data_IF_408310420203
#
_entry.id   IF_408310420203
#
_cell.length_a   1.000
_cell.length_b   1.000
_cell.length_c   1.000
_cell.angle_alpha   90.00
_cell.angle_beta   90.00
_cell.angle_gamma   90.00
#
_symmetry.space_group_name_H-M   'P 1'
#
loop_
_entity.id
_entity.type
_entity.pdbx_description
1 polymer ?
#
# COMPACT_ATOMS: atom_id res chain seq x y z
N UNK A 1 12.21 -17.41 3.21
CA UNK A 1 10.85 -17.09 4.06
C UNK A 1 11.70 -15.53 4.91
N UNK A 2 11.59 -14.62 4.13
CA UNK A 2 11.84 -13.00 4.67
C UNK A 2 11.82 -13.15 6.11
N UNK A 3 13.07 -12.72 5.99
CA UNK A 3 13.56 -12.30 7.55
C UNK A 3 13.21 -10.46 7.87
N UNK A 4 12.41 -10.11 7.19
CA UNK A 4 12.04 -8.69 7.42
C UNK A 4 11.28 -8.46 8.64
N UNK A 5 10.22 -9.19 8.73
CA UNK A 5 9.52 -9.54 9.98
C UNK A 5 9.39 -9.89 11.13
N UNK A 6 8.92 -9.38 12.53
CA UNK A 6 8.16 -8.32 12.71
C UNK A 6 8.47 -6.92 11.90
N UNK A 7 7.76 -6.08 11.88
CA UNK A 7 8.08 -4.62 12.12
C UNK A 7 7.17 -4.30 13.28
N UNK A 8 8.18 -3.73 13.90
CA UNK A 8 7.59 -3.11 15.29
C UNK A 8 7.41 -1.83 15.44
N UNK A 9 5.96 -1.21 16.23
CA UNK A 9 5.85 0.38 16.44
C UNK A 9 6.04 0.16 18.44
N UNK A 10 7.20 1.33 18.31
CA UNK A 10 6.76 1.16 20.04
C UNK A 10 6.69 3.04 20.55
N UNK A 11 5.52 2.82 20.94
CA UNK A 11 5.31 4.26 21.63
C UNK A 11 5.32 5.08 20.47
N UNK A 12 5.04 5.26 19.04
CA UNK A 12 5.02 6.16 18.01
C UNK A 12 4.18 7.13 17.61
N UNK A 13 4.52 8.46 17.71
CA UNK A 13 4.65 9.22 17.71
C UNK A 13 5.08 10.11 16.38
N UNK A 14 3.88 10.77 15.44
CA UNK A 14 3.82 12.20 14.62
C UNK A 14 3.74 13.76 15.29
N UNK A 15 4.63 14.47 15.11
CA UNK A 15 3.90 16.00 15.03
C UNK A 15 4.08 16.52 13.80
N UNK A 16 2.77 17.30 13.77
CA UNK A 16 3.04 18.45 12.58
C UNK A 16 2.46 19.64 13.09
N UNK A 17 3.78 20.81 13.06
CA UNK A 17 3.62 22.57 13.51
C UNK A 17 2.77 22.07 14.91
N UNK A 18 3.65 21.50 15.76
CA UNK A 18 3.12 20.94 16.93
C UNK A 18 2.19 20.61 17.53
N UNK A 19 1.09 20.18 16.52
CA UNK A 19 0.69 19.40 17.30
C UNK A 19 0.14 17.37 16.71
N UNK A 20 -0.15 16.76 17.56
CA UNK A 20 0.07 15.48 17.46
C UNK A 20 -0.65 14.59 16.01
N UNK A 21 0.09 14.07 14.96
CA UNK A 21 -1.25 14.05 14.16
C UNK A 21 -1.50 12.32 13.81
N UNK A 22 -0.73 11.41 14.61
CA UNK A 22 -0.20 10.24 15.21
C UNK A 22 -0.34 9.75 16.23
N UNK A 23 -0.31 8.84 16.75
CA UNK A 23 -0.08 8.32 18.09
C UNK A 23 -0.65 8.98 19.50
N UNK A 24 0.22 8.51 20.73
CA UNK A 24 1.35 7.07 20.56
C UNK A 24 0.52 5.94 20.00
N UNK A 25 1.30 5.10 19.30
CA UNK A 25 0.92 3.75 18.72
C UNK A 25 2.10 3.17 18.75
N UNK A 26 1.39 1.42 19.49
CA UNK A 26 2.10 0.43 19.91
C UNK A 26 1.45 -1.06 18.76
N UNK A 27 2.60 -1.31 17.63
CA UNK A 27 1.72 -2.09 16.77
C UNK A 27 2.91 -2.99 16.27
N UNK A 28 2.46 -4.30 16.29
CA UNK A 28 3.61 -5.16 15.81
C UNK A 28 2.61 -6.12 14.23
N UNK A 29 3.43 -5.51 13.29
CA UNK A 29 2.99 -6.36 12.13
C UNK A 29 3.51 -7.74 11.77
N UNK A 30 2.91 -8.69 11.66
CA UNK A 30 4.02 -9.97 11.37
C UNK A 30 3.60 -10.25 9.95
N UNK A 31 4.30 -11.30 9.60
CA UNK A 31 4.46 -11.89 8.50
C UNK A 31 2.62 -12.65 8.05
N UNK A 32 1.96 -12.46 7.04
CA UNK A 32 1.02 -12.91 6.78
C UNK A 32 0.54 -12.34 5.40
N UNK A 33 -0.90 -12.36 5.31
CA UNK A 33 -1.68 -11.96 4.11
C UNK A 33 -2.28 -10.15 4.03
N UNK A 34 -2.79 -9.63 2.99
CA UNK A 34 -2.76 -8.20 3.23
C UNK A 34 -3.38 -7.56 4.64
N UNK A 35 -2.69 -6.60 4.78
CA UNK A 35 -2.98 -5.75 6.10
C UNK A 35 -4.14 -4.41 5.40
N UNK A 36 -5.06 -4.29 5.65
CA UNK A 36 -5.91 -3.58 5.32
C UNK A 36 -6.17 -1.85 6.48
N UNK A 37 -5.73 -1.11 6.48
CA UNK A 37 -5.72 0.16 7.68
C UNK A 37 -6.79 0.91 6.71
N UNK A 38 -7.57 0.95 7.76
CA UNK A 38 -9.09 1.38 7.30
C UNK A 38 -9.65 2.76 8.43
N UNK A 39 -10.74 3.60 8.32
CA UNK A 39 -10.60 4.56 9.19
C UNK A 39 -11.56 5.72 8.00
N UNK A 40 -11.90 6.78 8.49
CA UNK A 40 -11.94 7.77 8.24
C UNK A 40 -11.31 8.53 7.65
N UNK A 41 -11.41 9.66 6.82
CA UNK A 41 -10.49 10.68 5.90
C UNK A 41 -9.97 11.49 7.37
N UNK A 42 -8.65 11.99 7.02
CA UNK A 42 -7.85 12.53 8.23
C UNK A 42 -7.66 11.77 9.67
N UNK A 43 -8.10 10.43 9.85
CA UNK A 43 -7.83 9.44 10.69
C UNK A 43 -6.23 9.09 10.94
N UNK A 44 -4.90 9.38 10.06
CA UNK A 44 -3.81 9.11 9.82
C UNK A 44 -3.41 8.10 9.14
N UNK A 45 -4.42 7.50 8.59
CA UNK A 45 -3.71 6.09 7.67
C UNK A 45 -2.76 6.21 6.58
N UNK A 46 -2.93 6.95 5.89
CA UNK A 46 -1.86 7.80 4.94
C UNK A 46 0.01 7.74 6.03
N UNK A 47 -0.23 8.64 7.03
CA UNK A 47 0.67 9.00 8.24
C UNK A 47 1.59 7.81 8.83
N UNK A 48 0.42 6.68 8.95
CA UNK A 48 1.15 5.42 9.37
C UNK A 48 1.63 4.66 8.28
N UNK A 49 1.38 4.52 7.08
CA UNK A 49 1.94 3.89 5.78
C UNK A 49 3.15 4.42 5.79
N UNK A 50 3.45 5.82 5.70
CA UNK A 50 4.52 6.39 5.13
C UNK A 50 5.40 6.18 6.52
N UNK A 51 5.02 6.11 7.99
CA UNK A 51 6.07 5.95 8.82
C UNK A 51 6.11 4.73 8.90
N UNK A 52 5.68 3.44 8.71
CA UNK A 52 6.22 2.22 8.84
C UNK A 52 7.50 1.52 7.36
N UNK A 53 7.17 2.52 6.24
CA UNK A 53 7.92 2.70 4.63
C UNK A 53 8.95 3.23 5.27
N UNK A 54 9.51 4.36 6.42
CA UNK A 54 10.56 5.28 6.66
C UNK A 54 10.50 6.30 6.19
N UNK A 55 9.32 6.56 5.09
CA UNK A 55 9.58 8.21 4.12
C UNK A 55 8.95 9.11 5.18
N UNK A 56 7.96 8.97 6.05
CA UNK A 56 8.08 10.21 7.63
C UNK A 56 8.89 10.16 8.65
N UNK A 57 8.51 11.34 9.12
CA UNK A 57 9.92 11.34 9.79
C UNK A 57 9.07 11.16 11.56
N UNK A 58 9.18 10.52 12.21
CA UNK A 58 8.70 10.10 13.77
C UNK A 58 9.66 10.86 14.51
N UNK A 59 8.53 11.73 15.54
CA UNK A 59 8.69 12.83 16.25
C UNK A 59 8.92 12.14 17.89
N UNK A 60 8.32 10.87 18.14
CA UNK A 60 8.98 10.36 19.56
C UNK A 60 8.39 8.51 19.35
N UNK A 61 9.54 7.58 19.59
CA UNK A 61 9.16 6.46 19.62
C UNK A 61 10.04 5.96 18.24
N UNK A 62 9.94 4.29 18.13
CA UNK A 62 10.27 4.23 17.08
C UNK A 62 9.86 3.16 16.28
N UNK A 63 10.28 2.89 14.97
CA UNK A 63 9.83 1.77 14.01
C UNK A 63 10.80 0.88 13.30
N UNK A 64 10.47 -0.18 14.13
CA UNK A 64 11.81 -1.57 13.53
C UNK A 64 11.15 -2.46 12.98
N UNK A 65 12.13 -2.73 11.97
CA UNK A 65 11.81 -3.83 11.40
C UNK A 65 13.17 -5.14 12.08
N UNK A 66 12.58 -6.04 11.77
CA UNK A 66 13.63 -7.14 12.45
C UNK A 66 14.85 -7.17 12.02
N UNK A 67 14.74 -7.35 10.35
CA UNK A 67 16.17 -6.80 9.23
C UNK A 67 15.60 -5.41 8.33
N UNK A 68 16.34 -4.84 8.89
CA UNK A 68 16.01 -3.32 8.47
C UNK A 68 16.35 -3.57 6.64
N UNK A 69 16.06 -3.67 5.80
CA UNK A 69 16.25 -3.33 4.36
C UNK A 69 15.45 -3.03 3.67
N UNK A 70 15.72 -1.33 3.34
CA UNK A 70 14.65 -0.44 2.99
C UNK A 70 14.46 -0.81 1.38
N UNK A 71 15.52 -1.50 0.89
CA UNK A 71 15.79 -1.88 -0.44
C UNK A 71 14.29 -2.27 -1.08
N UNK A 72 13.84 -3.34 0.22
CA UNK A 72 13.11 -4.08 -0.35
C UNK A 72 11.63 -3.91 0.07
N UNK A 73 11.19 -2.51 0.42
CA UNK A 73 10.08 -1.66 0.42
C UNK A 73 9.89 -1.15 -1.22
N UNK A 74 8.49 -1.25 -0.97
CA UNK A 74 7.68 -0.25 -2.47
C UNK A 74 6.20 0.25 -1.65
N UNK A 75 6.69 1.34 -2.14
CA UNK A 75 5.59 3.21 -1.57
C UNK A 75 4.86 2.93 -3.45
N UNK A 76 3.40 2.74 -3.51
CA UNK A 76 2.49 3.44 -4.13
C UNK A 76 1.25 4.48 -3.68
N UNK A 77 1.85 5.72 -3.83
CA UNK A 77 0.97 6.64 -3.75
C UNK A 77 -0.77 7.20 -3.90
N UNK A 78 -1.51 7.51 -3.26
CA UNK A 78 -2.68 7.77 -3.96
C UNK A 78 -2.96 8.62 -5.17
N UNK A 79 -2.52 9.44 -5.51
CA UNK A 79 -2.00 9.95 -6.69
C UNK A 79 -0.35 9.19 -7.71
N UNK A 80 -0.81 8.69 -8.35
CA UNK A 80 0.09 7.79 -9.47
C UNK A 80 0.85 8.68 -9.76
N UNK A 81 2.58 8.98 -9.20
CA UNK A 81 3.19 9.74 -10.16
C UNK A 81 3.87 8.63 -11.35
N UNK A 82 4.01 8.90 -12.48
CA UNK A 82 4.35 8.85 -13.75
C UNK A 82 5.71 9.95 -14.24
N UNK A 83 6.37 8.99 -14.60
CA UNK A 83 7.79 9.60 -15.55
C UNK A 83 7.66 10.27 -16.69
N UNK A 84 7.57 11.56 -17.21
CA UNK A 84 7.49 11.88 -18.39
C UNK A 84 8.38 11.08 -19.38
N UNK A 85 8.03 9.57 -19.56
CA UNK A 85 8.69 8.77 -20.44
C UNK A 85 7.37 8.04 -20.97
N UNK A 86 8.16 6.69 -22.15
CA UNK A 86 6.90 5.99 -22.46
C UNK A 86 6.20 5.13 -21.09
N UNK A 87 5.57 4.24 -21.56
CA UNK A 87 5.19 2.91 -20.24
C UNK A 87 6.72 2.19 -19.98
N UNK A 88 6.70 1.44 -21.20
CA UNK A 88 8.27 0.64 -21.02
C UNK A 88 8.93 1.02 -20.76
N UNK A 89 9.54 2.17 -20.54
CA UNK A 89 10.61 3.31 -20.04
C UNK A 89 10.38 3.80 -18.23
N UNK A 90 9.31 3.84 -17.50
CA UNK A 90 8.42 4.11 -16.85
C UNK A 90 8.94 2.46 -15.73
N UNK A 91 8.60 1.55 -16.47
CA UNK A 91 8.96 0.04 -16.51
C UNK A 91 10.65 0.01 -15.74
N UNK A 92 11.23 -0.19 -16.63
CA UNK A 92 12.59 -0.38 -16.90
C UNK A 92 13.24 0.63 -15.93
N UNK A 93 13.06 2.06 -15.78
CA UNK A 93 13.64 2.92 -14.91
C UNK A 93 14.57 2.15 -13.52
N UNK A 94 13.32 1.67 -12.63
CA UNK A 94 13.87 0.97 -10.96
C UNK A 94 15.18 0.04 -11.69
N UNK A 95 15.30 -0.70 -12.53
CA UNK A 95 15.85 -1.46 -12.69
C UNK A 95 17.48 -1.16 -13.50
N UNK A 96 17.24 -0.38 -14.22
CA UNK A 96 18.21 0.60 -14.63
C UNK A 96 18.73 1.01 -13.31
N UNK A 97 17.98 1.67 -12.82
CA UNK A 97 19.03 2.68 -11.11
C UNK A 97 19.56 1.73 -10.40
N UNK A 98 19.51 0.38 -10.47
CA UNK A 98 20.32 -0.86 -9.83
C UNK A 98 21.30 -1.21 -10.51
N UNK A 99 21.11 -1.41 -12.01
CA UNK A 99 22.17 -1.55 -12.97
C UNK A 99 21.86 -2.87 -13.29
N UNK A 100 20.47 -3.59 -13.41
CA UNK A 100 20.25 -4.81 -14.14
C UNK A 100 21.20 -5.27 -15.13
N UNK A 101 21.11 -6.25 -15.97
CA UNK A 101 21.62 -6.29 -17.26
C UNK A 101 20.48 -6.06 -18.59
N UNK A 102 20.84 -5.51 -19.39
CA UNK A 102 19.52 -5.11 -20.46
C UNK A 102 18.68 -6.16 -20.58
N UNK A 103 19.11 -7.60 -20.90
CA UNK A 103 18.75 -8.64 -21.14
C UNK A 103 17.59 -8.73 -19.81
N UNK A 104 17.70 -8.86 -19.00
CA UNK A 104 16.82 -9.35 -17.50
C UNK A 104 15.94 -7.70 -17.47
N UNK A 105 15.94 -6.70 -17.73
CA UNK A 105 15.46 -6.02 -18.13
C UNK A 105 14.57 -5.85 -18.58
N UNK A 106 15.02 -6.29 -20.04
CA UNK A 106 13.82 -6.19 -21.02
C UNK A 106 12.94 -7.33 -21.33
N UNK A 107 12.78 -8.78 -20.17
CA UNK A 107 12.23 -9.87 -20.21
C UNK A 107 11.13 -9.17 -18.98
N UNK A 108 11.81 -8.83 -17.81
CA UNK A 108 11.18 -7.95 -16.53
C UNK A 108 9.69 -7.28 -17.33
N UNK A 109 10.33 -6.08 -18.45
CA UNK A 109 9.38 -5.25 -18.74
C UNK A 109 8.43 -5.87 -19.56
N UNK A 110 8.70 -6.14 -20.51
CA UNK A 110 8.05 -7.17 -21.16
C UNK A 110 6.67 -7.77 -20.49
N UNK A 111 7.00 -8.99 -19.54
CA UNK A 111 5.97 -9.33 -18.29
C UNK A 111 5.12 -8.47 -17.69
N UNK A 112 5.78 -7.55 -17.25
CA UNK A 112 4.99 -6.51 -16.61
C UNK A 112 3.72 -5.35 -17.10
N UNK A 113 4.28 -5.38 -18.19
CA UNK A 113 3.31 -4.93 -19.26
C UNK A 113 2.36 -5.33 -19.58
N UNK A 114 2.45 -7.12 -19.81
CA UNK A 114 1.54 -7.98 -20.06
C UNK A 114 0.83 -8.16 -18.97
N UNK A 115 1.00 -8.19 -18.08
CA UNK A 115 0.66 -8.53 -16.62
C UNK A 115 -0.91 -7.17 -16.31
N UNK A 116 -0.45 -6.03 -16.56
CA UNK A 116 -1.26 -4.82 -16.51
C UNK A 116 -1.91 -4.21 -17.78
N UNK A 117 -1.82 -5.23 -18.83
CA UNK A 117 -2.65 -5.06 -19.88
C UNK A 117 -2.28 -4.19 -20.57
N UNK A 118 -0.73 -3.48 -20.80
CA UNK A 118 -0.61 -1.81 -20.99
C UNK A 118 0.19 -2.74 -22.79
N UNK A 119 0.27 -3.40 -23.57
CA UNK A 119 1.19 -4.07 -24.33
C UNK A 119 0.32 -3.21 -25.51
N UNK A 120 -1.14 -3.10 -25.98
CA UNK A 120 -0.78 -1.97 -26.84
C UNK A 120 -0.33 -0.26 -27.04
N UNK A 121 -0.07 -0.28 -25.91
CA UNK A 121 0.51 1.02 -25.50
C UNK A 121 1.57 1.46 -24.83
N UNK A 122 2.35 0.31 -25.03
CA UNK A 122 3.86 0.34 -24.74
C UNK A 122 4.88 1.61 -25.04
N UNK A 123 4.54 2.09 -25.73
CA UNK A 123 5.92 3.18 -26.40
C UNK A 123 4.85 4.30 -26.11
N UNK A 124 3.45 4.27 -25.91
CA UNK A 124 3.05 5.56 -25.66
C UNK A 124 3.60 6.25 -24.21
N UNK A 125 3.68 8.04 -24.30
CA UNK A 125 4.27 8.64 -23.08
C UNK A 125 2.71 8.34 -21.84
N UNK A 126 3.59 7.67 -20.96
CA UNK A 126 2.80 7.45 -19.58
C UNK A 126 1.57 8.21 -19.10
N UNK A 127 2.27 10.19 -19.69
CA UNK A 127 1.15 10.95 -18.97
C UNK A 127 -0.33 10.99 -19.86
N UNK A 128 0.28 10.42 -21.26
CA UNK A 128 -1.09 10.36 -21.39
C UNK A 128 -2.23 9.24 -21.38
N UNK A 129 -1.86 8.38 -20.16
CA UNK A 129 -2.91 7.03 -20.03
C UNK A 129 -4.18 7.80 -19.16
N UNK A 130 -4.90 7.14 -19.09
CA UNK A 130 -5.85 6.95 -18.14
C UNK A 130 -5.53 6.84 -16.54
N UNK A 131 -6.95 7.84 -15.63
CA UNK A 131 -6.13 7.09 -14.16
C UNK A 131 -6.18 5.53 -13.74
N UNK A 132 -6.84 4.34 -14.29
CA UNK A 132 -6.41 3.18 -13.90
C UNK A 132 -5.27 2.92 -14.65
N UNK A 133 -5.36 3.12 -16.15
CA UNK A 133 -3.87 2.73 -16.79
C UNK A 133 -2.84 3.25 -15.63
N UNK A 134 -2.64 4.47 -15.41
CA UNK A 134 -1.67 5.00 -14.52
C UNK A 134 -1.37 4.51 -13.34
N UNK A 135 -2.18 4.10 -12.73
CA UNK A 135 -2.35 3.27 -11.38
C UNK A 135 -1.67 2.24 -11.62
N UNK A 136 -1.98 1.08 -12.76
CA UNK A 136 -1.76 -0.28 -12.57
C UNK A 136 -0.06 0.00 -13.09
N UNK A 137 0.61 0.71 -14.06
CA UNK A 137 1.53 1.38 -14.61
C UNK A 137 2.52 1.38 -12.87
N UNK A 138 2.13 2.35 -11.74
CA UNK A 138 2.69 2.81 -10.68
C UNK A 138 2.66 1.49 -10.03
N UNK A 139 2.06 0.56 -9.98
CA UNK A 139 1.44 -0.51 -9.28
C UNK A 139 3.41 -1.51 -9.69
N UNK A 140 3.11 -1.95 -11.22
CA UNK A 140 3.70 -2.36 -11.91
C UNK A 140 5.21 -2.44 -11.32
N UNK A 141 5.81 -0.62 -11.72
CA UNK A 141 6.92 -0.53 -11.58
C UNK A 141 7.29 -0.50 -10.01
N UNK A 142 6.28 -0.51 -9.02
CA UNK A 142 6.77 -1.11 -7.75
C UNK A 142 7.02 -2.22 -7.10
N UNK A 143 6.33 -3.12 -8.16
CA UNK A 143 6.39 -4.37 -8.24
C UNK A 143 7.72 -4.95 -8.88
N UNK A 144 8.07 -4.07 -9.95
CA UNK A 144 9.38 -4.99 -10.84
C UNK A 144 10.41 -5.15 -10.12
N UNK A 145 10.59 -4.36 -8.60
CA UNK A 145 12.10 -5.41 -8.20
C UNK A 145 12.17 -6.40 -7.21
N UNK A 146 10.36 -6.53 -7.25
CA UNK A 146 9.90 -8.17 -6.02
C UNK A 146 10.55 -7.67 -4.82
N UNK A 147 9.45 -6.53 -4.21
CA UNK A 147 9.60 -6.15 -2.91
C UNK A 147 8.94 -6.82 -2.17
N UNK A 148 9.50 -7.39 -0.66
CA UNK A 148 9.07 -7.78 0.20
C UNK A 148 7.88 -7.59 0.57
N UNK A 149 7.69 -5.97 1.19
CA UNK A 149 6.40 -5.46 0.94
C UNK A 149 6.40 -4.17 0.27
N UNK A 150 5.28 -4.39 -0.22
CA UNK A 150 4.35 -3.21 -0.95
C UNK A 150 3.12 -2.44 -0.22
N UNK A 151 3.32 -1.03 0.07
CA UNK A 151 2.50 0.00 0.75
C UNK A 151 2.02 0.39 -0.06
N UNK A 152 0.26 0.91 -0.01
CA UNK A 152 -0.52 1.20 -1.12
C UNK A 152 -1.54 2.26 -0.23
N UNK A 153 -1.37 3.38 -0.58
CA UNK A 153 -2.19 4.48 -0.22
C UNK A 153 -3.42 4.64 -0.94
N UNK A 154 -4.07 4.32 -0.72
CA UNK A 154 -6.31 4.43 -1.29
C UNK A 154 -5.69 4.27 -2.97
N UNK A 155 -4.87 2.63 -3.23
CA UNK A 155 -4.45 2.42 -4.89
C UNK A 155 -6.21 2.90 -5.58
N UNK A 156 -7.16 2.95 -5.28
CA UNK A 156 -8.22 2.42 -6.15
C UNK A 156 -9.30 3.49 -5.48
N UNK A 157 -8.62 4.52 -5.25
CA UNK A 157 -9.59 5.51 -4.97
C UNK A 157 -9.96 6.54 -6.36
N UNK A 158 -11.16 7.03 -6.82
CA UNK A 158 -11.74 7.58 -8.05
C UNK A 158 -11.47 6.63 -9.10
N UNK A 159 -11.18 5.04 -9.10
CA UNK A 159 -11.51 4.44 -10.50
C UNK A 159 -12.92 3.95 -10.74
N UNK A 160 -12.95 3.35 -11.77
CA UNK A 160 -13.70 2.65 -12.20
C UNK A 160 -14.02 1.34 -11.68
N UNK A 161 -14.95 0.48 -11.70
CA UNK A 161 -15.41 -0.76 -11.16
C UNK A 161 -14.44 -1.63 -11.59
N UNK A 162 -14.42 -1.94 -12.97
CA UNK A 162 -13.43 -2.69 -13.94
C UNK A 162 -11.91 -2.38 -13.34
N UNK A 163 -11.58 -1.32 -13.54
CA UNK A 163 -10.30 -0.79 -12.85
C UNK A 163 -9.69 -1.61 -11.81
N UNK A 164 -10.34 -1.11 -10.97
CA UNK A 164 -10.84 -1.29 -9.69
C UNK A 164 -10.79 -2.84 -9.20
N UNK A 165 -11.63 -3.92 -9.60
CA UNK A 165 -11.38 -4.91 -10.15
C UNK A 165 -9.86 -5.86 -10.74
N UNK A 166 -9.49 -5.08 -11.87
CA UNK A 166 -8.61 -5.74 -12.16
C UNK A 166 -6.89 -5.53 -11.11
N UNK A 167 -7.07 -4.21 -10.48
CA UNK A 167 -5.93 -3.82 -9.56
C UNK A 167 -6.01 -4.86 -8.24
N UNK A 168 -7.06 -5.33 -8.05
CA UNK A 168 -7.44 -6.06 -6.71
C UNK A 168 -7.10 -7.79 -7.00
N UNK A 169 -6.86 -8.19 -7.95
CA UNK A 169 -6.84 -9.35 -8.65
C UNK A 169 -5.22 -9.02 -8.88
N UNK A 170 -5.06 -8.52 -9.17
CA UNK A 170 -3.22 -8.02 -9.47
C UNK A 170 -2.19 -8.39 -7.72
N UNK A 171 -3.04 -7.54 -6.72
CA UNK A 171 -2.85 -7.02 -5.52
C UNK A 171 -3.15 -8.34 -4.84
N UNK A 172 -3.91 -9.52 -5.51
CA UNK A 172 -3.99 -10.71 -4.69
C UNK A 172 -2.97 -12.04 -5.06
N UNK A 173 -3.01 -11.87 -6.36
CA UNK A 173 -1.74 -12.43 -6.92
C UNK A 173 -0.51 -12.25 -6.52
N UNK A 174 -0.05 -11.14 -6.32
CA UNK A 174 0.77 -10.47 -5.41
C UNK A 174 1.18 -10.91 -4.56
N UNK A 175 0.17 -11.42 -3.42
CA UNK A 175 0.15 -11.54 -1.90
C UNK A 175 0.57 -12.85 -2.32
N UNK A 176 0.03 -13.86 -3.30
CA UNK A 176 0.19 -14.97 -2.84
C UNK A 176 1.44 -15.40 -3.67
N UNK A 177 2.00 -14.51 -4.31
CA UNK A 177 3.60 -14.68 -5.02
C UNK A 177 4.32 -14.77 -3.55
N UNK A 178 3.92 -13.78 -2.53
CA UNK A 178 4.55 -13.63 -0.94
C UNK A 178 5.06 -12.78 -0.74
N UNK A 179 4.92 -11.44 -1.69
CA UNK A 179 4.85 -9.86 -1.16
C UNK A 179 3.74 -10.00 -0.13
N UNK A 180 4.13 -9.18 0.97
CA UNK A 180 3.32 -8.89 1.96
C UNK A 180 2.97 -7.15 1.53
N UNK A 181 1.48 -6.85 1.78
CA UNK A 181 0.42 -6.40 1.45
C UNK A 181 0.38 -4.96 2.51
N UNK A 182 0.62 -3.98 2.66
CA UNK A 182 -0.16 -3.07 3.55
C UNK A 182 -0.73 -1.81 2.68
N UNK A 183 -2.27 -2.07 2.91
CA UNK A 183 -3.17 -0.60 2.32
C UNK A 183 -3.80 -0.60 3.25
N UNK A 184 -4.01 0.96 2.39
CA UNK A 184 -5.31 1.61 3.45
C UNK A 184 -6.29 2.09 2.27
N UNK A 185 -7.25 1.68 2.80
CA UNK A 185 -8.62 1.94 1.89
C UNK A 185 -10.04 3.00 2.74
N UNK A 186 -10.78 3.54 2.28
CA UNK A 186 -11.60 3.78 2.70
C UNK A 186 -13.07 3.16 2.35
N UNK A 187 -12.95 1.72 1.42
CA UNK A 187 -13.93 1.26 0.58
C UNK A 187 -13.97 0.10 1.61
N UNK A 188 -15.14 -0.27 1.83
CA UNK A 188 -14.94 -1.32 3.29
C UNK A 188 -15.31 -3.09 2.68
N UNK A 189 -15.88 -2.50 0.91
CA UNK A 189 -16.22 -4.01 0.34
C UNK A 189 -15.09 -4.22 -0.10
N UNK A 190 -14.03 -3.58 -0.98
CA UNK A 190 -12.36 -3.53 -1.09
C UNK A 190 -12.28 -4.81 0.28
N UNK A 191 -12.47 -3.33 1.31
CA UNK A 191 -11.56 -4.44 2.57
C UNK A 191 -11.72 -5.43 3.22
N UNK A 192 -13.24 -6.22 2.63
CA UNK A 192 -13.68 -7.31 2.74
C UNK A 192 -13.00 -7.97 1.91
N UNK A 193 -12.90 -7.89 0.22
CA UNK A 193 -12.11 -8.58 -0.81
C UNK A 193 -11.21 -8.99 -0.39
N UNK A 194 -10.43 -8.22 -0.01
CA UNK A 194 -8.68 -8.22 0.59
C UNK A 194 -8.02 -8.67 1.33
N UNK A 195 -8.78 -8.47 2.36
CA UNK A 195 -7.86 -8.13 3.88
C UNK A 195 -7.75 -9.58 4.55
N UNK A 196 -6.69 -10.15 5.30
CA UNK A 196 -6.42 -10.96 6.12
C UNK A 196 -6.41 -10.58 7.47
N UNK A 197 -6.17 -9.40 7.69
CA UNK A 197 -5.51 -8.32 8.95
C UNK A 197 -6.16 -6.78 8.30
N UNK A 198 -7.20 -6.74 9.52
CA UNK A 198 -7.36 -4.85 10.17
C UNK A 198 -6.66 -4.08 10.87
N UNK A 199 -7.13 -2.98 10.60
CA UNK A 199 -5.83 -2.40 11.44
C UNK A 199 -7.21 -0.67 11.36
N UNK A 200 -7.97 -0.50 11.99
CA UNK A 200 -8.86 0.74 12.47
C UNK A 200 -8.34 1.95 13.15
N UNK A 201 -8.20 2.65 12.22
CA UNK A 201 -7.30 3.96 12.82
C UNK A 201 -8.73 5.08 13.05
N UNK A 202 -8.65 5.89 13.72
CA UNK A 202 -9.70 7.11 14.38
C UNK A 202 -9.15 8.17 15.25
N UNK A 203 -8.81 9.43 14.52
CA UNK A 203 -8.50 10.56 15.01
C UNK A 203 -6.88 10.04 15.66
N UNK A 204 -6.12 9.49 14.29
CA UNK A 204 -4.69 9.47 14.73
C UNK A 204 -4.07 8.01 15.56
N UNK A 205 -5.27 7.54 16.27
CA UNK A 205 -4.87 6.10 17.07
C UNK A 205 -5.43 5.35 16.23
N UNK A 206 -4.96 4.20 16.86
CA UNK A 206 -5.21 2.76 16.13
C UNK A 206 -6.72 2.66 17.19
N UNK A 207 -7.73 2.52 17.10
CA UNK A 207 -9.06 2.28 17.43
C UNK A 207 -9.33 0.64 18.11
N UNK A 208 -9.01 -0.14 17.17
CA UNK A 208 -9.43 -1.63 16.60
C UNK A 208 -8.09 -1.96 16.33
N UNK A 209 -7.74 -3.14 15.95
CA UNK A 209 -7.07 -4.44 15.29
C UNK A 209 -7.52 -5.94 15.41
N UNK A 210 -7.53 -6.79 14.27
CA UNK A 210 -6.78 -8.45 14.43
C UNK A 210 -7.43 -9.09 13.11
N UNK A 211 -8.12 -10.18 12.82
CA UNK A 211 -8.21 -11.10 11.70
C UNK A 211 -9.57 -10.13 10.93
N UNK A 212 -9.21 -9.96 9.95
CA UNK A 212 -10.15 -9.48 8.77
C UNK A 212 -12.08 -9.92 9.36
N UNK A 213 -12.45 -11.67 9.57
CA UNK A 213 -13.13 -12.04 10.02
C UNK A 213 -14.14 -11.72 11.10
N UNK A 214 -13.22 -11.23 11.37
CA UNK A 214 -13.80 -11.17 13.25
C UNK A 214 -14.04 -9.36 13.20
N UNK A 215 -13.10 -8.79 12.78
CA UNK A 215 -12.92 -7.04 12.83
C UNK A 215 -14.62 -6.63 12.51
N UNK A 216 -14.97 -7.68 10.94
CA UNK A 216 -16.14 -7.08 10.28
C UNK A 216 -17.52 -7.79 10.88
N UNK A 217 -17.21 -8.98 11.48
CA UNK A 217 -18.57 -9.97 11.95
C UNK A 217 -18.55 -9.26 13.34
N UNK A 218 -18.02 -9.06 14.49
CA UNK A 218 -17.88 -8.72 15.87
C UNK A 218 -17.13 -7.48 16.38
N UNK A 219 -17.48 -6.53 16.06
CA UNK A 219 -16.35 -5.46 15.84
C UNK A 219 -16.57 -4.59 17.62
N UNK A 220 -15.56 -4.68 18.18
CA UNK A 220 -15.71 -4.38 19.60
C UNK A 220 -15.94 -3.03 20.09
N UNK A 221 -15.21 -1.95 19.21
CA UNK A 221 -15.25 -0.66 19.24
C UNK A 221 -16.64 -0.38 18.60
N UNK A 222 -17.21 0.95 19.71
CA UNK A 222 -18.63 1.69 18.53
C UNK A 222 -17.74 2.56 18.25
N UNK A 223 -17.39 3.08 17.89
CA UNK A 223 -16.76 3.53 16.31
C UNK A 223 -16.52 2.77 15.17
N UNK A 224 -16.04 1.93 15.33
CA UNK A 224 -15.49 0.58 14.18
C UNK A 224 -17.28 0.51 13.96
N UNK A 225 -18.34 0.03 14.19
CA UNK A 225 -19.35 -0.48 14.56
C UNK A 225 -20.35 0.66 13.72
N UNK A 226 -20.09 1.62 14.23
CA UNK A 226 -20.57 2.97 13.40
C UNK A 226 -20.14 3.36 12.02
N UNK A 227 -18.59 3.19 11.77
CA UNK A 227 -18.02 3.12 10.85
C UNK A 227 -18.42 1.88 9.61
N UNK A 228 -18.34 1.09 10.24
CA UNK A 228 -18.88 -0.11 9.22
C UNK A 228 -20.70 0.03 8.57
N UNK A 229 -21.47 0.77 9.34
CA UNK A 229 -23.05 0.65 9.47
C UNK A 229 -22.26 2.42 8.08
N UNK A 230 -21.60 3.40 8.10
CA UNK A 230 -21.69 4.23 7.19
C UNK A 230 -22.21 5.51 7.86
N UNK A 231 -22.11 5.30 9.36
CA UNK A 231 -22.44 6.73 10.37
C UNK A 231 -21.17 7.55 9.65
N UNK A 232 -21.51 9.14 10.61
CA UNK A 232 -20.41 9.61 9.89
C UNK A 232 -20.14 9.78 11.56
N UNK A 233 -18.62 9.57 11.37
CA UNK A 233 -17.84 9.69 12.77
C UNK A 233 -16.95 10.97 12.77
N UNK A 234 -17.29 11.53 13.56
CA UNK A 234 -16.99 13.09 13.85
C UNK A 234 -15.83 13.37 14.63
#
# INVERSE_FOLDING_TARGET
>A
MSNMFPLTLSKLSVRRRGKTVLGPIDLVIDQGGPTMVIGPNGSGKTTLLRVMHGIERISEGTAEWAEPDHANHAYVFQSPVVLRRTVAENLSYPLRVIKRAKPEINSAVEYWIEQIGLGKVANRSATRLSGGERQKLAIARALIRNPEVLFLDEPCSNLDGQSTREIETLLLETAKAGTRIIMSTHDMGQARRLAADIIFMKSGHIAEKGLAPDVFSTPQTPELQAFLKGDILE
#
